data_IF_522002194096
#
_entry.id   IF_522002194096
#
_cell.length_a   1.000
_cell.length_b   1.000
_cell.length_c   1.000
_cell.angle_alpha   90.00
_cell.angle_beta   90.00
_cell.angle_gamma   90.00
#
_symmetry.space_group_name_H-M   'P 1'
#
loop_
_entity.id
_entity.type
_entity.pdbx_description
1 polymer ?
#
# COMPACT_ATOMS: atom_id res chain seq x y z
N UNK A 1 6.00 -11.60 14.63
CA UNK A 1 4.86 -11.64 13.87
C UNK A 1 5.02 -10.29 13.08
N UNK A 2 4.46 -10.42 11.81
CA UNK A 2 4.24 -9.12 11.11
C UNK A 2 3.55 -8.73 11.67
N UNK A 3 2.78 -7.18 11.45
CA UNK A 3 1.81 -6.48 12.15
C UNK A 3 0.93 -5.65 10.73
N UNK A 4 1.88 -5.11 9.69
CA UNK A 4 1.35 -4.59 8.82
C UNK A 4 2.84 -4.30 7.71
N UNK A 5 1.93 -3.76 6.32
CA UNK A 5 3.39 -3.91 5.22
C UNK A 5 3.17 -2.52 4.84
N UNK A 6 4.13 -1.79 4.97
CA UNK A 6 4.38 -0.52 4.23
C UNK A 6 5.00 -0.26 3.27
N UNK A 7 4.43 0.79 2.42
CA UNK A 7 4.37 0.15 0.77
C UNK A 7 4.17 1.79 0.17
N UNK A 8 4.44 2.27 -1.01
CA UNK A 8 4.32 3.43 -1.92
C UNK A 8 2.90 3.49 -2.62
N UNK A 9 1.89 4.31 -2.76
CA UNK A 9 0.54 4.27 -3.26
C UNK A 9 0.64 4.46 -4.90
N UNK A 10 1.00 3.38 -4.58
CA UNK A 10 0.94 2.41 -6.76
C UNK A 10 0.02 1.94 -6.73
N UNK A 11 -0.79 1.88 -8.48
CA UNK A 11 -1.51 0.38 -8.36
C UNK A 11 -1.64 -0.28 -8.25
N UNK A 12 0.15 -1.06 -8.65
CA UNK A 12 0.74 -2.17 -8.98
C UNK A 12 0.23 -3.28 -7.18
N UNK A 13 0.70 -2.64 -5.89
CA UNK A 13 0.54 -2.82 -4.78
C UNK A 13 -0.95 -3.32 -4.69
N UNK A 14 -2.05 -2.77 -5.37
CA UNK A 14 -3.36 -2.90 -4.90
C UNK A 14 -3.28 -4.82 -5.46
N UNK A 15 -2.57 -4.72 -6.82
CA UNK A 15 -2.75 -6.13 -7.10
C UNK A 15 -1.49 -6.88 -6.53
N UNK A 16 -0.65 -6.94 -5.82
CA UNK A 16 0.28 -7.68 -4.95
C UNK A 16 -0.91 -7.78 -3.70
N UNK A 17 -1.59 -7.16 -3.18
CA UNK A 17 -2.40 -7.40 -1.70
C UNK A 17 -3.75 -8.06 -2.34
N UNK A 18 -4.27 -8.12 -2.92
CA UNK A 18 -5.39 -9.17 -3.88
C UNK A 18 -4.51 -10.59 -4.00
N UNK A 19 -3.07 -10.48 -3.94
CA UNK A 19 -2.46 -11.88 -4.35
C UNK A 19 -1.79 -12.85 -3.54
N UNK A 20 -1.23 -11.77 -2.28
CA UNK A 20 -0.69 -11.70 -0.85
C UNK A 20 -1.26 -13.02 -0.35
N UNK A 21 -2.87 -13.02 0.12
CA UNK A 21 -3.34 -13.99 0.58
C UNK A 21 -3.47 -15.47 0.33
N UNK A 22 -3.31 -15.31 -1.27
CA UNK A 22 -3.20 -17.00 -1.95
C UNK A 22 -2.04 -17.84 -1.99
N UNK A 23 -0.70 -16.85 -1.25
CA UNK A 23 0.07 -17.43 -1.69
C UNK A 23 1.33 -17.38 -0.30
N UNK A 24 0.59 -17.10 0.78
CA UNK A 24 1.01 -17.17 2.03
C UNK A 24 0.07 -17.59 2.84
N UNK A 25 0.48 -18.24 4.16
CA UNK A 25 -0.11 -19.19 5.09
C UNK A 25 -1.40 -18.33 5.34
N UNK A 26 -2.59 -19.07 5.81
CA UNK A 26 -3.81 -18.38 6.27
C UNK A 26 -3.54 -17.47 7.49
N UNK A 27 -2.96 -17.82 7.89
CA UNK A 27 -2.61 -17.17 9.36
C UNK A 27 -1.88 -15.88 9.01
N UNK A 28 -1.10 -15.65 7.95
CA UNK A 28 -0.50 -14.55 7.42
C UNK A 28 -1.27 -12.77 8.16
N UNK A 29 -0.80 -12.13 8.29
CA UNK A 29 -1.30 -10.84 8.57
C UNK A 29 -0.87 -9.99 7.14
N UNK A 30 -2.05 -10.50 6.30
CA UNK A 30 -2.30 -10.19 4.47
C UNK A 30 -3.43 -9.03 4.05
N UNK A 31 -3.33 -8.33 2.77
CA UNK A 31 -4.36 -7.69 2.33
C UNK A 31 -4.78 -6.52 2.84
N UNK A 32 -5.45 -5.57 2.28
CA UNK A 32 -5.69 -4.23 2.20
C UNK A 32 -5.91 -3.58 3.91
N UNK A 33 -5.84 -4.60 5.07
CA UNK A 33 -6.42 -4.42 6.10
C UNK A 33 -5.05 -3.82 6.81
N UNK A 34 -4.20 -4.34 5.99
CA UNK A 34 -2.98 -4.58 6.69
C UNK A 34 -1.75 -3.29 6.04
N UNK A 35 -2.45 -3.16 4.67
CA UNK A 35 -1.51 -2.05 4.02
C UNK A 35 -1.47 -0.47 4.98
N UNK A 36 -0.01 -0.34 5.04
CA UNK A 36 0.19 1.26 5.67
C UNK A 36 0.58 1.95 4.17
N UNK A 37 0.13 3.23 4.20
CA UNK A 37 0.72 3.85 2.65
C UNK A 37 2.15 4.80 3.05
N UNK A 38 2.80 5.28 2.02
CA UNK A 38 4.14 5.63 2.88
C UNK A 38 3.73 6.64 2.83
N UNK A 39 4.39 7.60 4.06
CA UNK A 39 3.83 8.94 4.30
C UNK A 39 3.98 9.94 3.17
N UNK A 40 5.70 9.99 2.79
CA UNK A 40 6.24 10.62 1.93
C UNK A 40 5.47 10.48 0.76
N UNK A 41 4.95 9.75 0.39
CA UNK A 41 4.75 9.03 -1.28
C UNK A 41 2.68 9.97 -1.39
N UNK A 42 2.18 9.82 -0.10
CA UNK A 42 1.01 10.62 0.35
C UNK A 42 1.56 11.84 0.20
N UNK A 43 2.67 12.86 0.57
CA UNK A 43 2.79 14.32 0.56
C UNK A 43 2.81 14.71 -1.05
N UNK A 44 3.87 13.66 -1.76
CA UNK A 44 3.86 14.17 -3.10
C UNK A 44 2.69 14.29 -3.83
N UNK A 45 2.06 12.96 -3.51
CA UNK A 45 0.75 13.10 -4.49
C UNK A 45 -0.54 14.29 -4.02
N UNK A 46 -0.24 14.77 -2.82
CA UNK A 46 -1.02 16.11 -1.71
C UNK A 46 -0.42 17.30 -2.67
N UNK A 47 0.89 17.33 -3.06
CA UNK A 47 1.82 18.37 -3.55
C UNK A 47 1.16 18.68 -4.68
N UNK A 48 1.22 17.50 -5.82
CA UNK A 48 0.79 17.48 -7.14
C UNK A 48 -0.62 18.10 -7.21
N UNK A 49 -1.19 17.34 -6.39
CA UNK A 49 -2.60 18.35 -6.80
C UNK A 49 -3.31 19.63 -6.09
N UNK A 50 -2.40 19.99 -5.18
CA UNK A 50 -2.51 21.63 -4.66
C UNK A 50 -1.95 22.74 -6.19
N UNK A 51 -1.02 21.53 -6.73
CA UNK A 51 -0.15 22.52 -7.41
C UNK A 51 -0.27 22.24 -8.65
N UNK A 52 -1.51 21.41 -8.98
CA UNK A 52 -1.81 21.41 -10.54
C UNK A 52 -0.70 20.71 -11.28
N UNK A 53 0.33 19.80 -10.82
CA UNK A 53 1.56 19.18 -11.36
C UNK A 53 1.03 18.27 -12.10
N UNK A 54 -0.10 17.89 -12.43
CA UNK A 54 -0.50 17.08 -13.36
C UNK A 54 -0.67 17.20 -15.18
#
# INVERSE_FOLDING_TARGET
QILAIAMDNASNNDTMLQELPNLLPSDATVGSDYQIRCFGHILNLVTKAYLKLF
#
